data_IF_012652108498
#
_entry.id   IF_012652108498
#
_cell.length_a   1.000
_cell.length_b   1.000
_cell.length_c   1.000
_cell.angle_alpha   90.00
_cell.angle_beta   90.00
_cell.angle_gamma   90.00
#
_symmetry.space_group_name_H-M   'P 1'
#
loop_
_entity.id
_entity.type
_entity.pdbx_description
1 polymer ?
#
# COMPACT_ATOMS: atom_id res chain seq x y z
N UNK A 1 1.78 -4.95 -19.72
CA UNK A 1 2.72 -5.70 -18.46
C UNK A 1 2.29 -5.00 -17.32
N UNK A 2 2.16 -3.93 -16.72
CA UNK A 2 1.96 -3.42 -15.19
C UNK A 2 0.80 -4.06 -14.97
N UNK A 3 -0.54 -4.46 -15.31
CA UNK A 3 -1.65 -5.63 -15.27
C UNK A 3 -1.17 -6.85 -14.75
N UNK A 4 -0.08 -7.51 -15.14
CA UNK A 4 0.29 -8.83 -14.61
C UNK A 4 1.51 -8.66 -13.36
N UNK A 5 2.12 -7.61 -12.82
CA UNK A 5 2.80 -6.71 -11.59
C UNK A 5 2.01 -7.06 -10.61
N UNK A 6 0.86 -5.81 -10.46
CA UNK A 6 0.52 -5.57 -9.31
C UNK A 6 -1.60 -6.07 -10.14
N UNK A 7 -1.77 -6.69 -9.05
CA UNK A 7 -3.54 -6.75 -8.99
C UNK A 7 -4.11 -5.35 -8.82
N UNK A 8 -4.07 -4.64 -9.17
CA UNK A 8 -4.90 -3.03 -9.53
C UNK A 8 -4.42 -3.10 -10.64
N UNK A 9 -6.00 -2.53 -11.46
CA UNK A 9 -6.07 -1.74 -12.09
C UNK A 9 -5.60 -0.54 -12.68
N UNK A 10 -4.49 -0.03 -13.70
CA UNK A 10 -4.20 1.08 -14.42
C UNK A 10 -4.82 2.55 -14.11
N UNK A 11 -6.13 2.27 -13.67
CA UNK A 11 -7.31 3.60 -13.65
C UNK A 11 -6.96 3.88 -12.15
N UNK A 12 -6.73 2.79 -11.27
CA UNK A 12 -6.53 3.11 -10.00
C UNK A 12 -4.84 3.13 -9.46
N UNK A 13 -3.79 2.53 -10.57
CA UNK A 13 -2.82 3.18 -9.78
C UNK A 13 -2.27 4.77 -10.13
N UNK A 14 -2.91 4.93 -11.26
CA UNK A 14 -3.10 6.45 -11.65
C UNK A 14 -3.37 7.49 -11.09
N UNK A 15 -4.84 6.63 -10.59
CA UNK A 15 -5.25 7.43 -9.32
C UNK A 15 -4.58 7.35 -7.50
N UNK A 16 -4.32 6.40 -7.17
CA UNK A 16 -3.25 6.73 -6.33
C UNK A 16 -2.30 7.59 -6.42
N UNK A 17 -2.01 8.10 -7.45
CA UNK A 17 -0.70 8.61 -7.81
C UNK A 17 -1.29 10.42 -7.55
N UNK A 18 -2.32 10.70 -7.44
CA UNK A 18 -2.67 11.60 -7.23
C UNK A 18 -3.73 12.28 -6.36
N UNK A 19 -3.83 10.71 -5.08
CA UNK A 19 -4.21 10.95 -4.00
C UNK A 19 -3.69 12.01 -3.00
N UNK A 20 -3.90 12.34 -1.71
CA UNK A 20 -3.27 13.63 -1.04
C UNK A 20 -2.83 12.21 0.21
N UNK A 21 -1.56 12.84 0.89
CA UNK A 21 -0.95 12.17 1.80
C UNK A 21 -2.14 11.28 2.35
N UNK A 22 -2.93 12.17 3.21
CA UNK A 22 -3.91 11.27 3.97
C UNK A 22 -5.65 11.51 3.45
N UNK A 23 -5.94 10.19 2.60
CA UNK A 23 -7.14 10.20 1.66
C UNK A 23 -7.94 9.08 2.57
N UNK A 24 -9.46 8.82 2.18
CA UNK A 24 -10.47 7.88 2.19
C UNK A 24 -10.96 7.21 1.49
N UNK A 25 -11.31 5.64 1.12
CA UNK A 25 -11.99 5.30 0.00
C UNK A 25 -12.74 5.92 -0.90
N UNK A 26 -13.25 6.91 -0.60
CA UNK A 26 -14.63 7.86 -1.22
C UNK A 26 -13.75 8.86 -1.95
N UNK A 27 -12.27 9.06 -1.51
CA UNK A 27 -11.87 10.00 -2.18
C UNK A 27 -11.04 9.31 -3.70
N UNK A 28 -10.75 8.17 -2.98
CA UNK A 28 -10.12 6.91 -4.31
C UNK A 28 -11.68 6.71 -5.57
N UNK A 29 -12.85 7.03 -4.65
CA UNK A 29 -14.30 6.19 -5.43
C UNK A 29 -14.50 7.27 -6.47
N UNK A 30 -14.00 8.72 -5.53
CA UNK A 30 -14.64 9.93 -6.69
C UNK A 30 -13.49 10.17 -7.81
N UNK A 31 -11.98 10.31 -7.27
CA UNK A 31 -11.18 10.71 -8.43
C UNK A 31 -11.14 9.30 -9.30
N UNK A 32 -11.29 8.50 -8.75
CA UNK A 32 -10.89 7.09 -10.11
C UNK A 32 -12.89 6.94 -10.62
N UNK A 33 -13.66 7.66 -10.26
CA UNK A 33 -14.80 7.71 -10.88
C UNK A 33 -15.39 6.17 -10.92
N UNK A 34 -15.27 5.37 -9.61
CA UNK A 34 -15.84 3.84 -9.28
C UNK A 34 -17.13 4.09 -8.04
N UNK A 35 -17.48 2.71 -7.60
CA UNK A 35 -18.63 2.70 -7.33
C UNK A 35 -18.14 2.65 -5.38
N UNK A 36 -18.67 3.16 -4.58
CA UNK A 36 -17.88 3.16 -3.05
C UNK A 36 -17.42 1.55 -2.63
N UNK A 37 -17.86 0.54 -3.30
CA UNK A 37 -17.52 -1.06 -2.50
C UNK A 37 -16.11 -1.07 -3.23
N UNK A 38 -16.00 -0.76 -4.84
CA UNK A 38 -14.97 -1.00 -5.72
C UNK A 38 -13.57 -0.20 -4.73
N UNK A 39 -14.10 1.09 -4.74
CA UNK A 39 -13.00 1.70 -4.00
C UNK A 39 -12.62 1.16 -2.66
N UNK A 40 -13.56 0.85 -1.81
CA UNK A 40 -12.94 -0.10 -0.38
C UNK A 40 -12.47 -1.43 -0.97
N UNK A 41 -12.94 -1.86 -2.04
CA UNK A 41 -12.02 -3.55 -2.37
C UNK A 41 -10.60 -3.29 -2.46
N UNK A 42 -10.35 -1.97 -3.52
CA UNK A 42 -8.99 -1.82 -3.91
C UNK A 42 -7.96 -1.12 -3.05
N UNK A 43 -8.66 -0.62 -2.10
CA UNK A 43 -7.69 0.08 -0.87
C UNK A 43 -7.12 -0.97 0.24
N UNK A 44 -8.43 -2.19 0.40
CA UNK A 44 -8.04 -3.38 1.03
C UNK A 44 -6.74 -3.79 0.59
N UNK A 45 -6.87 -3.99 -0.96
CA UNK A 45 -5.66 -4.66 -1.99
C UNK A 45 -4.37 -3.74 -1.58
N UNK A 46 -4.53 -2.57 -1.77
CA UNK A 46 -3.38 -1.67 -0.71
C UNK A 46 -2.97 -1.97 0.23
N UNK A 47 -3.83 -2.20 1.16
CA UNK A 47 -2.98 -2.60 2.32
C UNK A 47 -2.78 -3.65 2.64
N UNK A 48 -2.70 -4.65 1.97
CA UNK A 48 -2.14 -6.14 2.13
C UNK A 48 -0.98 -6.03 1.11
N UNK A 49 -0.93 -5.33 0.24
CA UNK A 49 0.78 -5.35 -0.49
C UNK A 49 0.88 -3.89 0.08
N UNK A 50 1.21 -3.58 1.29
CA UNK A 50 1.68 -2.36 1.92
C UNK A 50 2.45 -1.16 1.40
N UNK A 51 1.29 -0.57 -0.03
CA UNK A 51 1.47 0.46 -0.34
C UNK A 51 0.70 1.69 0.17
N UNK A 52 -0.04 1.24 0.75
CA UNK A 52 -0.75 1.99 2.23
C UNK A 52 -0.99 1.78 3.81
N UNK A 53 -1.05 2.72 4.58
CA UNK A 53 -1.14 2.30 5.89
C UNK A 53 -2.81 2.56 6.47
N UNK A 54 -3.06 1.99 6.88
CA UNK A 54 -4.06 2.61 7.77
C UNK A 54 -3.97 3.89 8.82
N UNK A 55 -4.26 4.70 8.84
CA UNK A 55 -3.96 6.00 10.29
C UNK A 55 -4.69 5.58 11.33
N UNK A 56 -3.94 4.97 12.39
CA UNK A 56 -4.86 4.34 13.86
C UNK A 56 -5.43 5.93 14.20
N UNK A 57 -6.58 5.88 14.96
CA UNK A 57 -7.95 6.68 15.71
C UNK A 57 -8.86 7.23 14.67
N UNK A 58 -9.97 7.34 15.74
CA UNK A 58 -11.08 7.94 15.72
C UNK A 58 -11.80 8.99 14.59
N UNK A 59 -11.98 9.03 13.53
CA UNK A 59 -12.15 10.27 12.47
C UNK A 59 -13.75 9.57 12.05
N UNK A 60 -14.62 10.17 11.81
CA UNK A 60 -15.89 9.20 11.21
C UNK A 60 -15.94 8.60 10.00
N UNK A 61 -14.80 8.53 9.37
CA UNK A 61 -14.01 7.74 8.43
C UNK A 61 -13.16 7.81 8.39
N UNK A 62 -12.54 6.26 8.25
CA UNK A 62 -11.36 5.43 7.93
C UNK A 62 -10.24 6.35 7.04
N UNK A 63 -9.16 6.98 7.68
CA UNK A 63 -8.11 7.46 6.57
C UNK A 63 -6.81 5.96 6.12
N UNK A 64 -6.39 6.55 5.23
CA UNK A 64 -5.38 5.84 4.66
C UNK A 64 -3.93 7.46 4.26
N UNK A 65 -2.70 6.38 4.99
CA UNK A 65 -1.55 7.52 4.78
C UNK A 65 -0.76 7.15 3.37
N UNK A 66 -0.76 7.67 2.46
CA UNK A 66 0.26 7.22 1.03
C UNK A 66 1.25 7.84 1.38
N UNK A 67 2.24 6.91 0.16
CA UNK A 67 3.24 7.84 0.00
C UNK A 67 2.91 9.09 -0.92
N UNK A 68 4.44 9.94 -0.67
CA UNK A 68 4.11 11.17 -1.53
C UNK A 68 4.56 10.74 -3.04
N UNK A 69 4.63 9.80 -3.55
CA UNK A 69 4.67 9.02 -4.90
C UNK A 69 4.99 7.78 -5.02
N UNK A 70 4.48 6.82 -5.70
CA UNK A 70 4.95 5.55 -6.04
C UNK A 70 6.20 5.11 -5.91
N UNK A 71 6.99 6.02 -6.30
CA UNK A 71 8.47 6.12 -6.87
C UNK A 71 9.47 5.54 -5.67
N UNK A 72 8.61 6.34 -4.52
CA UNK A 72 9.57 7.13 -3.07
C UNK A 72 8.98 5.49 -2.50
N UNK A 73 7.59 4.97 -2.48
CA UNK A 73 7.13 3.93 -1.85
C UNK A 73 7.90 2.40 -2.28
N UNK A 74 8.23 2.69 -3.66
CA UNK A 74 8.78 1.19 -3.97
C UNK A 74 9.84 1.45 -3.43
N UNK A 75 10.88 2.41 -3.66
CA UNK A 75 12.01 2.64 -2.97
C UNK A 75 12.40 2.27 -1.39
N UNK A 76 11.30 2.45 -0.96
CA UNK A 76 11.54 2.05 0.21
C UNK A 76 10.90 0.22 0.26
N UNK A 77 10.08 0.11 -0.13
CA UNK A 77 10.07 -0.97 -0.12
C UNK A 77 11.07 -2.08 -0.82
N UNK A 78 12.17 -1.75 -1.50
CA UNK A 78 13.13 -1.87 -1.97
C UNK A 78 14.44 -2.22 -0.84
N UNK A 79 14.15 -1.07 -0.01
CA UNK A 79 15.17 -1.21 0.90
C UNK A 79 15.13 -1.99 2.04
N UNK A 80 13.28 -2.33 2.23
CA UNK A 80 13.38 -3.11 3.59
C UNK A 80 13.43 -4.51 2.80
N UNK A 81 13.19 -4.76 1.44
CA UNK A 81 13.14 -6.46 1.60
C UNK A 81 14.40 -7.09 0.36
N UNK A 82 14.88 -5.99 -0.42
CA UNK A 82 15.71 -6.64 -1.10
C UNK A 82 17.43 -6.27 -0.69
N UNK A 83 17.59 -5.26 -0.19
CA UNK A 83 19.04 -4.57 0.40
C UNK A 83 19.34 -5.77 1.53
N UNK A 84 18.14 -6.37 3.08
CA UNK A 84 18.70 -7.13 3.65
C UNK A 84 19.45 -8.58 2.84
N UNK A 85 18.46 -8.82 1.87
CA UNK A 85 18.46 -9.80 1.63
C UNK A 85 20.18 -10.03 0.81
N UNK A 86 20.22 -9.11 -0.24
CA UNK A 86 22.22 -8.67 -0.56
C UNK A 86 22.96 -8.43 -0.30
N UNK A 87 22.77 -7.78 1.36
CA UNK A 87 23.82 -7.46 2.24
C UNK A 87 23.99 -8.70 3.36
N UNK A 88 22.74 -9.69 3.01
CA UNK A 88 22.73 -10.93 4.55
C UNK A 88 22.99 -10.37 6.28
N UNK A 89 22.41 -9.12 6.12
CA UNK A 89 22.32 -8.32 7.39
C UNK A 89 20.62 -9.07 8.23
N UNK A 90 19.51 -9.70 7.35
CA UNK A 90 18.28 -9.93 7.35
C UNK A 90 18.67 -11.62 8.60
N UNK A 91 18.61 -11.13 10.16
CA UNK A 91 19.03 -11.67 11.33
C UNK A 91 16.88 -12.99 11.04
N UNK A 92 17.54 -13.90 10.91
CA UNK A 92 15.94 -14.71 11.21
C UNK A 92 16.15 -15.18 12.92
N UNK A 93 14.55 -14.99 13.39
CA UNK A 93 14.56 -15.34 14.89
C UNK A 93 14.94 -17.04 14.95
N UNK A 94 15.93 -16.93 15.71
CA UNK A 94 16.09 -18.31 16.54
C UNK A 94 14.69 -19.05 16.50
N UNK A 95 14.47 -20.19 16.06
CA UNK A 95 13.71 -21.25 16.92
C UNK A 95 14.04 -21.40 17.87
N UNK A 96 12.06 -21.16 18.42
CA UNK A 96 12.44 -21.79 20.52
C UNK A 96 12.51 -22.97 20.63
N UNK A 97 13.60 -23.38 21.06
CA UNK A 97 14.23 -24.42 21.68
C UNK A 97 13.11 -25.44 22.08
N UNK A 98 12.83 -26.11 21.53
CA UNK A 98 11.85 -27.20 22.00
C UNK A 98 11.77 -27.57 23.26
N UNK A 99 12.00 -26.96 24.45
CA UNK A 99 11.57 -28.05 25.65
C UNK A 99 10.86 -28.73 26.29
#
# INVERSE_FOLDING_TARGET
>A
MLERALPLPPKIIVGYNRLERDFTSGDLAKLCDISRSSAKFYVNKMVDLRLVTKVPHKRMYQKYANANRFGDWMKDLMKLALEPLESGSLKLPEEPEEE
#
